data_IF_642648284538
#
_entry.id   IF_642648284538
#
_cell.length_a   1.000
_cell.length_b   1.000
_cell.length_c   1.000
_cell.angle_alpha   90.00
_cell.angle_beta   90.00
_cell.angle_gamma   90.00
#
_symmetry.space_group_name_H-M   'P 1'
#
loop_
_entity.id
_entity.type
_entity.pdbx_description
1 polymer ?
#
# COMPACT_ATOMS: atom_id res chain seq x y z
N UNK A 1 7.96 0.67 3.58
CA UNK A 1 7.65 1.66 2.65
C UNK A 1 6.51 1.75 2.91
N UNK A 2 6.10 3.07 3.11
CA UNK A 2 4.43 3.59 2.92
C UNK A 2 4.08 4.62 1.81
N UNK A 3 3.20 3.89 0.92
CA UNK A 3 2.77 4.69 0.05
C UNK A 3 1.24 5.26 0.10
N UNK A 4 1.45 6.68 -0.64
CA UNK A 4 0.12 7.36 -0.72
C UNK A 4 -0.50 6.94 -1.90
N UNK A 5 -1.96 7.02 -2.48
CA UNK A 5 -2.60 6.73 -3.18
C UNK A 5 -2.78 7.80 -4.18
N UNK A 6 -2.43 8.75 -3.87
CA UNK A 6 -2.78 10.43 -4.55
C UNK A 6 -2.23 10.58 -5.95
N UNK A 7 -2.55 11.83 -6.95
CA UNK A 7 -2.14 11.68 -8.04
C UNK A 7 -0.30 12.11 -8.22
N UNK A 8 -0.10 12.54 -7.44
CA UNK A 8 1.16 13.09 -7.55
C UNK A 8 2.60 11.91 -7.39
N UNK A 9 2.38 11.07 -6.54
CA UNK A 9 3.59 10.14 -6.81
C UNK A 9 3.58 8.98 -7.81
N UNK A 10 2.27 9.11 -8.45
CA UNK A 10 1.55 7.71 -9.36
C UNK A 10 2.79 7.61 -10.26
N UNK A 11 3.62 8.58 -10.91
CA UNK A 11 4.45 8.72 -12.32
C UNK A 11 5.72 8.14 -11.85
N UNK A 12 6.05 8.98 -10.03
CA UNK A 12 7.33 7.73 -9.68
C UNK A 12 7.40 6.21 -9.07
N UNK A 13 5.84 5.82 -8.90
CA UNK A 13 5.91 4.67 -8.99
C UNK A 13 5.98 3.91 -10.28
N UNK A 14 4.83 4.33 -11.26
CA UNK A 14 5.52 3.46 -12.68
C UNK A 14 6.70 3.43 -12.81
N UNK A 15 7.69 4.85 -13.03
CA UNK A 15 9.13 4.79 -12.90
C UNK A 15 10.13 3.72 -12.76
N UNK A 16 9.61 3.68 -11.43
CA UNK A 16 10.31 2.16 -10.31
C UNK A 16 9.79 1.25 -11.08
N UNK A 17 8.72 0.77 -11.13
CA UNK A 17 8.51 -0.50 -11.90
C UNK A 17 9.56 -0.43 -13.11
N UNK A 18 9.12 0.41 -13.45
CA UNK A 18 9.48 0.19 -15.40
C UNK A 18 11.50 0.41 -15.69
N UNK A 19 11.39 0.24 -14.22
CA UNK A 19 13.28 0.23 -14.12
C UNK A 19 13.71 -1.27 -13.56
N UNK A 20 13.04 -2.06 -13.19
CA UNK A 20 12.54 -3.08 -12.11
C UNK A 20 13.69 -3.38 -11.43
N UNK A 21 13.95 -2.45 -10.44
CA UNK A 21 15.04 -1.93 -9.24
C UNK A 21 14.53 -3.19 -8.24
N UNK A 22 15.56 -3.66 -7.42
CA UNK A 22 15.23 -5.55 -6.91
C UNK A 22 14.66 -4.80 -5.67
N UNK A 23 13.05 -4.57 -5.46
CA UNK A 23 12.30 -4.25 -4.57
C UNK A 23 11.67 -5.44 -3.80
N UNK A 24 11.64 -6.45 -4.04
CA UNK A 24 10.67 -7.79 -3.33
C UNK A 24 11.34 -7.93 -2.04
N UNK A 25 12.05 -7.27 -1.57
CA UNK A 25 12.20 -7.44 0.40
C UNK A 25 11.71 -6.60 0.75
N UNK A 26 10.52 -5.33 0.16
CA UNK A 26 10.00 -4.59 0.92
C UNK A 26 8.81 -4.80 1.54
N UNK A 27 8.85 -4.10 2.50
CA UNK A 27 7.09 -4.17 3.03
C UNK A 27 6.60 -2.58 2.77
N UNK A 28 5.59 -3.08 1.95
CA UNK A 28 4.82 -1.67 1.68
C UNK A 28 3.25 -1.85 2.45
N UNK A 29 2.99 -0.77 2.97
CA UNK A 29 2.15 -0.18 3.91
C UNK A 29 1.29 0.66 2.61
N UNK A 30 0.07 0.85 2.88
CA UNK A 30 -0.69 1.59 2.41
C UNK A 30 -0.79 2.78 3.09
N UNK A 31 -0.92 4.21 2.36
CA UNK A 31 -0.83 5.45 3.92
C UNK A 31 -2.14 5.32 4.49
N UNK A 32 -3.18 5.24 3.76
CA UNK A 32 -4.72 5.77 3.98
C UNK A 32 -6.06 4.91 2.87
N UNK A 33 -7.24 5.26 3.84
CA UNK A 33 -8.39 4.29 2.47
C UNK A 33 -9.58 5.36 2.89
N UNK A 34 -10.21 4.78 1.51
CA UNK A 34 -11.71 6.05 1.54
C UNK A 34 -12.45 4.68 2.21
N UNK A 35 -13.00 4.93 3.11
CA UNK A 35 -13.87 3.87 4.01
C UNK A 35 -15.25 4.32 2.75
N UNK A 36 -16.00 2.77 3.05
CA UNK A 36 -17.45 2.65 1.53
C UNK A 36 -17.06 2.01 0.22
N UNK A 37 -15.76 2.32 -0.19
CA UNK A 37 -15.19 1.97 -1.64
C UNK A 37 -14.56 0.66 -1.59
N UNK A 38 -15.57 -0.24 -2.40
CA UNK A 38 -14.93 -1.88 -2.20
C UNK A 38 -13.42 -1.79 -2.86
N UNK A 39 -13.16 -2.63 -2.36
CA UNK A 39 -11.24 -3.13 -2.32
C UNK A 39 -11.21 -3.42 -4.22
N UNK A 40 -12.40 -3.88 -4.99
CA UNK A 40 -12.21 -4.04 -6.61
C UNK A 40 -12.11 -2.76 -7.50
N UNK A 41 -12.66 -2.01 -6.92
CA UNK A 41 -13.07 -0.65 -7.08
C UNK A 41 -11.52 0.45 -7.84
N UNK A 42 -11.32 0.53 -8.75
CA UNK A 42 -10.29 1.33 -9.34
C UNK A 42 -9.84 2.31 -8.30
N UNK A 43 -10.66 2.75 -8.06
CA UNK A 43 -10.44 4.35 -7.14
C UNK A 43 -10.18 4.07 -5.56
N UNK A 44 -10.39 2.77 -5.14
CA UNK A 44 -9.54 2.51 -4.16
C UNK A 44 -8.48 2.18 -3.91
N UNK A 45 -7.49 2.78 -2.33
CA UNK A 45 -6.57 2.89 -2.30
C UNK A 45 -5.39 1.89 -2.52
N UNK A 46 -5.97 1.02 -1.97
CA UNK A 46 -5.32 -0.29 -1.51
C UNK A 46 -5.00 -0.97 -3.26
N UNK A 47 -6.23 -0.60 -4.10
CA UNK A 47 -6.45 -1.64 -5.06
C UNK A 47 -5.17 -0.91 -6.48
N UNK A 48 -5.68 0.60 -5.73
CA UNK A 48 -4.26 1.45 -7.02
C UNK A 48 -3.33 1.13 -7.05
N UNK A 49 -2.74 0.89 -5.43
CA UNK A 49 -0.85 0.61 -5.05
C UNK A 49 -0.61 -0.64 -5.24
N UNK A 50 -1.39 -1.43 -5.34
CA UNK A 50 -1.24 -2.58 -5.71
C UNK A 50 -1.07 -2.93 -7.22
N UNK A 51 -1.80 -2.26 -8.16
CA UNK A 51 -1.72 -2.25 -9.48
C UNK A 51 -0.43 -1.51 -9.88
N UNK A 52 0.04 -0.38 -9.27
CA UNK A 52 1.06 -0.24 -9.65
C UNK A 52 2.50 0.50 -9.63
N UNK A 53 2.33 -0.32 -8.00
CA UNK A 53 3.58 -0.36 -7.08
C UNK A 53 4.06 -1.72 -6.71
N UNK A 54 3.07 -2.39 -6.43
CA UNK A 54 3.17 -4.56 -5.50
C UNK A 54 3.55 -4.80 -6.56
N UNK A 55 2.78 -5.49 -7.81
CA UNK A 55 2.74 -5.70 -8.40
C UNK A 55 4.30 -5.48 -9.81
N UNK A 56 4.11 -4.32 -10.11
CA UNK A 56 5.33 -4.09 -11.10
C UNK A 56 6.62 -4.33 -10.06
N UNK A 57 6.69 -3.47 -8.48
CA UNK A 57 7.48 -3.37 -8.11
C UNK A 57 8.22 -5.59 -7.98
N UNK A 58 7.69 -6.61 -8.21
CA UNK A 58 7.59 -7.45 -7.85
C UNK A 58 7.59 -8.03 -6.30
N UNK A 59 7.15 -6.82 -5.54
CA UNK A 59 6.85 -7.30 -3.99
C UNK A 59 5.71 -8.46 -4.12
N UNK A 60 6.14 -9.26 -3.29
CA UNK A 60 5.27 -10.68 -2.66
C UNK A 60 3.67 -9.80 -1.90
N UNK A 61 2.66 -10.67 -1.96
CA UNK A 61 1.48 -9.73 -1.46
C UNK A 61 1.43 -9.88 -0.41
N UNK A 62 1.58 -10.84 0.37
CA UNK A 62 2.35 -11.07 2.04
C UNK A 62 3.12 -10.05 2.71
N UNK A 63 3.96 -9.06 1.52
CA UNK A 63 4.46 -7.92 2.18
C UNK A 63 3.98 -6.83 1.85
N UNK A 64 2.72 -6.71 1.18
CA UNK A 64 1.69 -5.71 0.90
C UNK A 64 0.47 -5.49 1.91
N UNK A 65 0.45 -4.21 2.93
CA UNK A 65 -0.33 -4.37 4.41
C UNK A 65 -1.52 -2.66 3.59
N UNK A 66 -2.32 -3.01 4.18
CA UNK A 66 -3.87 -1.73 4.00
C UNK A 66 -4.32 -2.03 4.81
N UNK A 67 -5.19 -1.22 5.39
CA UNK A 67 -6.25 -0.78 5.85
C UNK A 67 -7.87 -1.03 5.07
N UNK A 68 -8.81 -1.87 5.72
CA UNK A 68 -10.32 -2.28 5.31
C UNK A 68 -11.13 -0.81 5.13
N UNK A 69 -11.39 -1.08 3.82
CA UNK A 69 -12.38 0.15 3.14
C UNK A 69 -13.85 -0.04 3.90
N UNK A 70 -14.09 -1.32 4.46
CA UNK A 70 -15.46 -1.52 4.80
C UNK A 70 -15.88 -1.55 6.67
N UNK A 71 -16.98 -0.79 6.39
CA UNK A 71 -17.45 -0.99 7.68
C UNK A 71 -17.88 -2.09 8.27
N UNK A 72 -18.34 -2.83 9.50
CA UNK A 72 -17.25 -2.20 10.89
C UNK A 72 -15.84 -2.46 10.81
N UNK A 73 -15.03 -3.19 9.95
CA UNK A 73 -13.79 -3.62 10.23
C UNK A 73 -12.85 -2.29 9.87
N UNK A 74 -13.14 -1.30 9.44
CA UNK A 74 -12.12 -0.49 8.75
C UNK A 74 -11.24 0.41 10.28
N UNK A 75 -12.01 0.39 11.29
CA UNK A 75 -11.63 1.03 12.66
C UNK A 75 -10.53 -0.03 13.16
N UNK A 76 -10.89 -1.19 13.35
CA UNK A 76 -10.10 -2.40 13.87
C UNK A 76 -9.29 -2.64 12.84
N UNK A 77 -8.98 -2.93 11.65
CA UNK A 77 -8.04 -2.59 10.55
C UNK A 77 -7.29 -2.01 10.94
N UNK A 78 -7.25 -0.16 11.24
CA UNK A 78 -6.14 0.57 11.57
C UNK A 78 -5.37 0.52 12.59
N UNK A 79 -5.85 -0.07 13.44
CA UNK A 79 -5.21 -0.64 14.85
C UNK A 79 -4.21 -1.89 14.54
N UNK A 80 -4.52 -2.73 13.73
CA UNK A 80 -3.68 -4.01 12.96
C UNK A 80 -2.72 -3.81 12.54
N UNK A 81 -3.09 -2.19 11.23
CA UNK A 81 -2.04 -1.85 10.34
C UNK A 81 -0.78 -0.92 11.38
N UNK A 82 -1.38 -0.34 12.11
CA UNK A 82 -0.49 0.23 13.17
C UNK A 82 0.58 -0.61 13.74
N UNK A 83 0.22 -1.92 14.68
CA UNK A 83 0.73 -3.12 14.84
C UNK A 83 2.03 -3.65 14.45
N UNK A 84 1.73 -3.66 12.86
CA UNK A 84 2.42 -4.54 12.15
C UNK A 84 3.23 -3.55 11.62
N UNK A 85 3.16 -2.28 11.20
CA UNK A 85 4.43 -1.15 10.93
C UNK A 85 5.82 -1.43 11.98
N UNK A 86 4.66 -1.44 13.47
CA UNK A 86 5.63 -1.35 14.47
C UNK A 86 6.63 -2.81 14.84
N UNK A 87 5.93 -4.41 14.36
CA UNK A 87 6.40 -5.55 14.00
C UNK A 87 7.11 -5.57 13.23
N UNK A 88 7.61 -4.66 12.01
CA UNK A 88 8.30 -4.43 10.97
C UNK A 88 9.30 -3.68 11.44
N UNK A 89 9.60 -2.99 12.39
CA UNK A 89 10.90 -2.47 12.65
C UNK A 89 10.54 -0.79 12.50
N UNK A 90 9.02 0.06 11.97
CA UNK A 90 9.06 1.33 11.84
C UNK A 90 8.77 1.72 10.45
N UNK A 91 8.76 2.58 10.00
CA UNK A 91 9.04 3.07 8.63
C UNK A 91 10.45 3.87 7.81
N UNK A 92 10.76 3.14 7.22
CA UNK A 92 11.89 4.07 6.80
C UNK A 92 12.10 5.57 5.61
N UNK A 93 10.82 4.87 4.72
CA UNK A 93 10.46 5.80 3.97
C UNK A 93 8.84 5.94 3.50
N UNK A 94 8.02 7.45 3.23
CA UNK A 94 7.18 7.60 3.13
C UNK A 94 7.16 8.27 1.88
N UNK A 95 6.21 8.11 1.17
CA UNK A 95 6.24 9.14 -0.34
C UNK A 95 4.87 9.23 -0.35
#
# INVERSE_FOLDING_TARGET
>A
VMLAAGNTPLELYRLIGERRLPLAHLNIFALDEYVGVPREEPRNCANLIHRIAVEPWGVPAGQYFCVSSLEPEAFASVRAHEQRIVEAGGLDVLI
#
